data_IF_813604380673
#
_entry.id   IF_813604380673
#
_cell.length_a   1.000
_cell.length_b   1.000
_cell.length_c   1.000
_cell.angle_alpha   90.00
_cell.angle_beta   90.00
_cell.angle_gamma   90.00
#
_symmetry.space_group_name_H-M   'P 1'
#
loop_
_entity.id
_entity.type
_entity.pdbx_description
1 polymer ?
#
# COMPACT_ATOMS: atom_id res chain seq x y z
N UNK A 1 2.66 -9.90 -12.97
CA UNK A 1 1.92 -8.43 -13.94
C UNK A 1 0.15 -8.34 -13.27
N UNK A 2 0.02 -9.69 -12.98
CA UNK A 2 -1.74 -10.42 -13.05
C UNK A 2 -2.08 -9.92 -11.37
N UNK A 3 -1.39 -9.53 -10.39
CA UNK A 3 -1.64 -8.98 -9.16
C UNK A 3 -2.22 -7.15 -9.24
N UNK A 4 -0.85 -7.02 -10.03
CA UNK A 4 -1.39 -5.44 -10.34
C UNK A 4 -2.41 -4.93 -10.57
N UNK A 5 -2.82 -5.63 -12.17
CA UNK A 5 -3.98 -5.35 -12.97
C UNK A 5 -5.39 -5.49 -11.72
N UNK A 6 -5.24 -6.64 -10.52
CA UNK A 6 -6.57 -6.85 -9.76
C UNK A 6 -6.49 -5.75 -8.77
N UNK A 7 -5.13 -5.61 -8.25
CA UNK A 7 -5.59 -4.25 -7.24
C UNK A 7 -6.00 -2.77 -7.84
N UNK A 8 -5.41 -2.51 -9.21
CA UNK A 8 -6.13 -1.22 -10.10
C UNK A 8 -7.95 -1.68 -9.82
N UNK A 9 -8.17 -2.67 -10.63
CA UNK A 9 -9.73 -3.16 -9.80
C UNK A 9 -10.45 -3.63 -8.82
N UNK A 10 -9.62 -3.13 -7.76
CA UNK A 10 -10.35 -3.72 -6.28
C UNK A 10 -10.29 -2.59 -5.74
N UNK A 11 -9.08 -1.74 -6.09
CA UNK A 11 -9.23 -0.37 -5.34
C UNK A 11 -9.72 0.58 -6.12
N UNK A 12 -10.22 0.53 -7.34
CA UNK A 12 -10.86 1.31 -8.01
C UNK A 12 -10.25 2.33 -8.54
N UNK A 13 -9.12 2.29 -9.35
CA UNK A 13 -8.05 3.60 -9.53
C UNK A 13 -8.33 3.74 -10.77
N UNK A 14 -8.48 5.17 -10.94
CA UNK A 14 -8.86 5.29 -12.49
C UNK A 14 -7.88 4.60 -13.59
N UNK A 15 -7.67 4.73 -14.70
CA UNK A 15 -7.46 4.38 -16.15
C UNK A 15 -6.08 5.53 -16.17
N UNK A 16 -6.25 7.03 -15.65
CA UNK A 16 -5.45 7.83 -16.22
C UNK A 16 -5.58 9.15 -14.86
N UNK A 17 -4.89 9.40 -14.37
CA UNK A 17 -4.57 10.52 -12.91
C UNK A 17 -4.19 11.62 -14.05
N UNK A 18 -4.30 12.87 -13.54
CA UNK A 18 -3.66 14.42 -14.46
C UNK A 18 -3.18 14.48 -12.81
N UNK A 19 -1.47 14.87 -13.22
CA UNK A 19 -0.50 15.44 -12.57
C UNK A 19 -0.71 17.48 -12.85
N UNK A 20 -0.53 18.25 -11.70
CA UNK A 20 -0.74 19.27 -11.44
C UNK A 20 0.12 20.60 -12.36
N UNK A 21 1.63 19.71 -12.58
CA UNK A 21 2.20 19.57 -14.19
C UNK A 21 1.73 19.38 -15.26
N UNK A 22 0.82 19.25 -15.10
CA UNK A 22 0.14 18.95 -16.67
C UNK A 22 -0.11 17.62 -17.17
N UNK A 23 1.42 16.46 -17.23
CA UNK A 23 1.23 14.94 -17.39
C UNK A 23 0.12 14.23 -17.08
N UNK A 24 -0.24 13.64 -18.15
CA UNK A 24 -1.23 12.71 -17.88
C UNK A 24 -0.36 11.19 -17.37
N UNK A 25 -0.58 10.43 -16.42
CA UNK A 25 -0.20 9.12 -15.62
C UNK A 25 -0.83 8.00 -15.82
N UNK A 26 -1.16 6.99 -16.16
CA UNK A 26 -1.55 5.61 -16.34
C UNK A 26 -1.78 5.62 -14.97
N UNK A 27 -3.11 5.21 -14.24
CA UNK A 27 -3.24 4.59 -13.18
C UNK A 27 -2.30 3.36 -12.59
N UNK A 28 -2.09 2.71 -13.22
CA UNK A 28 -0.79 1.60 -13.57
C UNK A 28 -0.09 2.18 -13.04
N UNK A 29 0.62 3.06 -13.80
CA UNK A 29 2.53 3.49 -13.19
C UNK A 29 2.15 4.35 -12.87
N UNK A 30 1.06 5.09 -11.88
CA UNK A 30 1.27 5.79 -10.80
C UNK A 30 1.15 4.69 -9.19
N UNK A 31 0.00 3.38 -9.61
CA UNK A 31 0.14 2.86 -8.39
C UNK A 31 1.94 2.43 -8.88
N UNK A 32 2.03 2.01 -9.75
CA UNK A 32 3.50 1.51 -9.32
C UNK A 32 4.73 2.34 -9.14
N UNK A 33 4.65 3.59 -8.96
CA UNK A 33 5.26 4.69 -8.23
C UNK A 33 5.09 4.78 -6.79
N UNK A 34 3.74 4.51 -6.34
CA UNK A 34 3.66 4.11 -5.07
C UNK A 34 3.73 3.43 -4.60
N UNK A 35 3.50 1.99 -4.79
CA UNK A 35 4.24 0.42 -4.58
C UNK A 35 5.25 0.27 -4.41
N UNK A 36 6.78 1.14 -5.45
CA UNK A 36 7.97 0.96 -5.60
C UNK A 36 8.74 2.04 -3.83
N UNK A 37 8.01 3.44 -4.12
CA UNK A 37 8.40 4.16 -3.15
C UNK A 37 7.94 3.23 -1.72
N UNK A 38 6.88 3.00 -1.33
CA UNK A 38 6.75 2.01 0.15
C UNK A 38 7.78 1.03 -0.02
N UNK A 39 7.68 0.22 -0.89
CA UNK A 39 8.64 -0.97 -1.05
C UNK A 39 9.89 -0.72 0.05
N UNK A 40 10.46 0.36 -0.26
CA UNK A 40 11.52 0.65 0.62
C UNK A 40 11.70 2.13 0.31
N UNK A 41 13.10 2.47 1.26
CA UNK A 41 13.48 4.14 0.88
C UNK A 41 13.99 3.85 0.00
N UNK A 42 13.87 4.68 -1.13
CA UNK A 42 14.72 4.83 -2.90
C UNK A 42 14.61 6.57 -2.86
N UNK A 43 15.86 6.92 -3.56
CA UNK A 43 16.32 8.15 -4.04
C UNK A 43 15.24 8.34 -4.77
N UNK A 44 14.76 9.57 -5.49
CA UNK A 44 14.23 9.96 -6.31
C UNK A 44 14.68 10.08 -7.67
N UNK A 45 15.84 10.14 -7.66
CA UNK A 45 17.33 10.37 -8.86
C UNK A 45 16.72 8.61 -9.21
N UNK A 46 16.55 7.77 -8.65
CA UNK A 46 16.57 6.42 -9.30
C UNK A 46 15.91 5.75 -9.53
N UNK A 47 14.60 6.40 -8.97
CA UNK A 47 13.30 6.02 -9.48
C UNK A 47 13.01 6.81 -10.76
N UNK A 48 13.77 7.97 -11.24
CA UNK A 48 13.48 8.44 -12.58
C UNK A 48 14.48 7.56 -13.71
N UNK A 49 15.27 6.65 -13.41
CA UNK A 49 15.99 5.72 -13.83
C UNK A 49 15.00 4.44 -14.39
N UNK A 50 14.06 4.40 -13.48
CA UNK A 50 13.17 3.55 -13.43
C UNK A 50 11.91 3.33 -13.91
N UNK A 51 11.18 4.93 -14.17
CA UNK A 51 10.08 5.23 -14.54
C UNK A 51 10.35 5.68 -16.06
N UNK A 52 11.31 6.51 -16.13
CA UNK A 52 11.44 7.51 -17.32
C UNK A 52 10.28 8.56 -16.98
N UNK A 53 10.16 8.95 -16.17
CA UNK A 53 9.48 10.29 -15.66
C UNK A 53 10.56 11.18 -15.01
N UNK A 54 10.18 12.73 -15.16
CA UNK A 54 10.84 13.48 -14.08
C UNK A 54 10.32 13.71 -12.75
N UNK A 55 11.29 13.88 -12.00
CA UNK A 55 11.37 13.93 -10.43
C UNK A 55 10.15 14.62 -9.89
N UNK A 56 9.73 15.47 -10.41
CA UNK A 56 8.59 16.49 -10.19
C UNK A 56 6.89 15.36 -10.55
N UNK A 57 7.07 14.55 -11.52
CA UNK A 57 6.21 13.75 -12.25
C UNK A 57 5.86 12.93 -11.34
N UNK A 58 7.29 12.10 -10.50
CA UNK A 58 6.95 11.10 -9.78
C UNK A 58 6.37 11.31 -8.85
N UNK A 59 7.06 12.50 -8.13
CA UNK A 59 6.29 13.07 -6.69
C UNK A 59 5.16 13.44 -6.81
N UNK A 60 4.75 13.74 -7.61
CA UNK A 60 2.77 14.07 -7.94
C UNK A 60 2.18 13.01 -8.28
N UNK A 61 2.30 12.02 -9.00
CA UNK A 61 1.92 10.69 -9.24
C UNK A 61 2.13 9.94 -7.87
N UNK A 62 3.27 10.05 -6.83
CA UNK A 62 3.03 9.52 -5.88
C UNK A 62 1.84 9.63 -4.78
N UNK A 63 1.89 11.15 -4.77
CA UNK A 63 1.15 12.33 -3.98
C UNK A 63 -0.22 11.52 -4.02
N UNK A 64 -0.68 12.15 -5.52
CA UNK A 64 -2.14 12.13 -6.18
C UNK A 64 -2.33 10.60 -5.27
N UNK A 65 -1.88 9.14 -5.88
CA UNK A 65 -2.18 7.75 -5.62
C UNK A 65 -2.41 7.93 -4.24
N UNK A 66 -1.60 8.56 -3.07
CA UNK A 66 -1.80 8.15 -1.40
C UNK A 66 -2.63 9.10 -1.09
N UNK A 67 -2.87 9.97 -1.67
CA UNK A 67 -4.58 10.89 -1.61
C UNK A 67 -5.45 10.15 -1.92
N UNK A 68 -5.34 9.62 -3.08
CA UNK A 68 -7.07 8.88 -3.58
C UNK A 68 -7.01 7.99 -2.85
N UNK A 69 -6.16 7.17 -2.34
CA UNK A 69 -6.11 6.01 -1.38
C UNK A 69 -6.61 6.09 -0.31
N UNK A 70 -5.79 6.57 0.83
CA UNK A 70 -6.23 7.42 1.64
C UNK A 70 -7.60 8.18 1.63
N UNK A 71 -8.21 8.77 1.15
CA UNK A 71 -9.31 9.35 1.06
C UNK A 71 -10.71 8.39 0.84
N UNK A 72 -10.24 7.20 -0.27
CA UNK A 72 -11.25 6.15 -0.80
C UNK A 72 -11.31 5.07 0.90
N UNK A 73 -9.77 4.94 0.80
CA UNK A 73 -10.04 3.84 1.72
C UNK A 73 -9.31 4.02 3.21
N UNK A 74 -8.46 5.41 3.53
CA UNK A 74 -8.35 5.66 4.87
C UNK A 74 -8.87 4.84 6.01
N UNK A 75 -9.93 4.76 6.35
CA UNK A 75 -10.59 4.03 7.33
C UNK A 75 -10.43 3.07 7.48
N UNK A 76 -9.56 1.89 6.50
CA UNK A 76 -9.10 0.44 6.44
C UNK A 76 -7.40 0.55 6.37
N UNK A 77 -7.10 1.88 6.27
CA UNK A 77 -5.53 1.91 6.44
C UNK A 77 -5.40 2.58 7.39
N UNK A 78 -6.33 2.94 8.54
CA UNK A 78 -5.95 3.36 9.79
C UNK A 78 -6.44 2.02 10.69
N UNK A 79 -5.08 1.12 10.83
CA UNK A 79 -5.34 0.18 11.54
C UNK A 79 -5.92 -0.04 12.90
N UNK A 80 -6.98 0.32 13.46
CA UNK A 80 -7.83 0.75 14.19
C UNK A 80 -7.51 -0.61 15.17
N UNK A 81 -6.93 -1.29 15.93
CA UNK A 81 -7.34 -1.98 17.02
C UNK A 81 -8.14 -2.65 17.20
N UNK A 82 -9.12 -1.97 17.63
CA UNK A 82 -10.77 -2.26 17.93
C UNK A 82 -11.29 -3.12 16.70
N UNK A 83 -11.41 -2.53 15.84
CA UNK A 83 -11.73 -3.38 14.83
C UNK A 83 -11.25 -4.61 14.28
N UNK A 84 -9.67 -4.97 14.58
CA UNK A 84 -9.24 -6.05 14.90
C UNK A 84 -9.57 -7.55 15.99
N UNK A 85 -9.53 -6.45 17.25
CA UNK A 85 -10.10 -7.65 18.57
C UNK A 85 -10.71 -8.39 18.61
N UNK A 86 -12.49 -8.14 17.47
CA UNK A 86 -13.17 -9.29 17.57
C UNK A 86 -13.05 -10.42 16.60
N UNK A 87 -11.85 -10.17 15.81
CA UNK A 87 -11.39 -11.08 14.75
C UNK A 87 -9.69 -12.15 15.12
N UNK A 88 -9.44 -11.32 16.44
CA UNK A 88 -8.33 -12.03 16.71
C UNK A 88 -7.54 -13.67 16.47
N UNK A 89 -8.97 -14.38 16.89
CA UNK A 89 -9.18 -15.94 16.89
C UNK A 89 -8.97 -16.31 15.26
N UNK A 90 -9.79 -15.82 14.69
CA UNK A 90 -9.72 -16.36 12.81
C UNK A 90 -8.78 -15.40 12.41
N UNK A 91 -8.01 -14.93 12.80
CA UNK A 91 -6.33 -13.90 12.24
C UNK A 91 -5.97 -15.11 12.52
N UNK A 92 -5.57 -15.61 13.34
CA UNK A 92 -4.73 -16.80 14.69
C UNK A 92 -4.77 -18.23 13.79
N UNK A 93 -6.11 -18.55 13.82
CA UNK A 93 -6.21 -20.26 13.43
C UNK A 93 -6.10 -20.11 11.17
N UNK A 94 -6.29 -19.02 10.94
CA UNK A 94 -6.00 -18.71 9.70
C UNK A 94 -4.23 -18.60 8.57
N UNK A 95 -3.53 -17.89 9.98
CA UNK A 95 -2.40 -18.34 9.89
C UNK A 95 -1.58 -19.34 10.46
N UNK A 96 -2.37 -20.19 11.40
CA UNK A 96 -2.02 -21.64 11.74
C UNK A 96 -2.31 -22.48 10.38
N UNK A 97 -3.21 -22.82 10.02
CA UNK A 97 -3.85 -23.04 8.89
C UNK A 97 -2.87 -23.33 7.63
N UNK A 98 -2.13 -22.02 7.42
CA UNK A 98 -1.22 -21.41 6.09
C UNK A 98 0.25 -22.30 6.43
N UNK A 99 -0.32 -22.92 7.35
CA UNK A 99 1.37 -23.87 8.24
C UNK A 99 2.12 -23.11 8.86
N UNK A 100 1.98 -22.04 9.48
CA UNK A 100 2.92 -21.06 10.68
C UNK A 100 2.76 -22.46 11.42
N UNK A 101 4.49 -21.94 11.82
CA UNK A 101 4.66 -22.75 13.55
C UNK A 101 4.05 -22.88 14.46
N UNK A 102 4.07 -21.34 14.70
CA UNK A 102 3.43 -20.30 15.85
C UNK A 102 2.14 -21.02 16.19
N UNK A 103 1.30 -21.40 17.05
CA UNK A 103 0.14 -21.61 16.99
C UNK A 103 -0.97 -20.67 18.11
N UNK A 104 -0.34 -20.06 18.41
CA UNK A 104 -1.13 -18.63 19.20
C UNK A 104 -0.44 -16.78 19.12
N UNK A 105 0.21 -17.40 18.22
CA UNK A 105 0.75 -15.98 17.95
C UNK A 105 0.10 -15.34 16.48
N UNK A 106 -0.02 -14.25 16.05
CA UNK A 106 -0.85 -12.89 15.19
C UNK A 106 0.38 -11.56 15.34
N UNK A 107 0.80 -11.07 14.42
CA UNK A 107 1.33 -10.09 14.32
C UNK A 107 1.35 -9.81 13.18
N UNK A 108 1.46 -7.78 13.01
CA UNK A 108 1.31 -7.32 11.97
C UNK A 108 2.72 -6.60 11.73
N UNK A 109 3.59 -6.75 10.26
CA UNK A 109 4.96 -6.34 10.42
C UNK A 109 4.13 -4.52 9.90
N UNK A 110 3.91 -3.90 10.63
CA UNK A 110 4.09 -2.61 10.84
C UNK A 110 4.61 -1.38 11.94
N UNK A 111 5.67 -2.39 12.08
CA UNK A 111 6.98 -1.52 12.55
C UNK A 111 6.49 -0.83 14.12
N UNK A 112 5.14 -0.63 14.51
CA UNK A 112 4.56 -0.09 15.73
C UNK A 112 4.78 -1.53 16.63
N UNK A 113 6.12 -0.76 17.41
CA UNK A 113 6.18 -1.48 18.98
C UNK A 113 5.53 -1.78 19.73
N UNK A 114 4.37 -2.45 20.22
CA UNK A 114 3.10 -2.19 20.75
C UNK A 114 3.19 -3.09 22.14
N UNK A 115 3.24 -1.94 23.23
CA UNK A 115 3.92 -2.89 24.80
C UNK A 115 2.40 -4.00 24.78
N UNK A 116 2.60 -5.13 24.69
CA UNK A 116 1.51 -5.83 24.97
C UNK A 116 2.20 -6.05 26.49
N UNK A 117 1.53 -5.80 27.43
CA UNK A 117 1.51 -6.52 29.08
C UNK A 117 1.39 -8.11 28.41
N UNK A 118 2.50 -8.55 29.22
CA UNK A 118 2.64 -10.43 29.59
C UNK A 118 1.86 -10.46 30.54
#
# INVERSE_FOLDING_TARGET
MQVIMLMLDLLLIPAFIRADCGFVVSGREALCVLLYRLAFPFHLKDMRLVFGMSESCICEAFNWMLHFLDFRWGYLLSLVVAHLLPHLIEFAEAIFNSGCPLTHCWGFIDGTVRGIAR
#
